data_IF_989009722796
#
_entry.id   IF_989009722796
#
_cell.length_a   1.000
_cell.length_b   1.000
_cell.length_c   1.000
_cell.angle_alpha   90.00
_cell.angle_beta   90.00
_cell.angle_gamma   90.00
#
_symmetry.space_group_name_H-M   'P 1'
#
loop_
_entity.id
_entity.type
_entity.pdbx_description
1 polymer ?
#
# COMPACT_ATOMS: atom_id res chain seq x y z
N UNK A 1 14.95 3.52 39.52
CA UNK A 1 14.10 3.90 38.85
C UNK A 1 13.95 2.42 38.64
N UNK A 2 12.82 1.60 38.47
CA UNK A 2 12.72 -0.05 38.32
C UNK A 2 12.42 0.56 36.77
N UNK A 3 12.70 -0.51 35.70
CA UNK A 3 12.07 -0.66 34.19
C UNK A 3 11.89 -2.07 33.98
N UNK A 4 10.35 -2.10 33.96
CA UNK A 4 9.52 -3.22 33.71
C UNK A 4 8.40 -3.31 32.24
N UNK A 5 8.07 -4.11 31.85
CA UNK A 5 7.09 -4.13 30.76
C UNK A 5 7.32 -5.20 30.15
N UNK A 6 6.51 -5.87 28.67
CA UNK A 6 6.37 -6.52 27.94
C UNK A 6 7.23 -6.00 26.56
N UNK A 7 8.07 -7.15 26.25
CA UNK A 7 8.69 -6.94 25.03
C UNK A 7 9.22 -8.14 24.48
N UNK A 8 9.76 -8.55 22.47
CA UNK A 8 9.86 -9.18 22.21
C UNK A 8 11.27 -9.89 22.32
N UNK A 9 11.53 -10.77 22.87
CA UNK A 9 13.30 -11.64 22.39
C UNK A 9 13.09 -12.72 22.00
N UNK A 10 14.65 -13.05 21.92
CA UNK A 10 14.74 -14.16 21.10
C UNK A 10 14.41 -14.19 19.57
N UNK A 11 14.59 -13.44 18.99
CA UNK A 11 14.40 -12.45 17.47
C UNK A 11 15.25 -13.08 16.21
N UNK A 12 14.24 -14.24 15.68
CA UNK A 12 14.64 -14.51 14.12
C UNK A 12 14.34 -14.48 12.83
N UNK A 13 14.87 -15.01 12.02
CA UNK A 13 14.13 -14.63 10.63
C UNK A 13 13.84 -13.07 10.53
N UNK A 14 14.71 -11.83 10.98
CA UNK A 14 14.21 -11.15 10.59
C UNK A 14 13.99 -10.33 9.25
N UNK A 15 13.12 -9.50 8.85
CA UNK A 15 13.23 -9.05 7.49
C UNK A 15 12.36 -7.49 7.43
N UNK A 16 12.65 -6.50 6.89
CA UNK A 16 12.00 -5.48 6.93
C UNK A 16 12.31 -3.93 6.30
N UNK A 17 11.00 -3.82 5.83
CA UNK A 17 10.41 -3.46 4.58
C UNK A 17 9.91 -2.01 4.89
N UNK A 18 9.65 -1.32 4.20
CA UNK A 18 8.66 0.19 4.15
C UNK A 18 7.43 -0.12 3.28
N UNK A 19 6.35 0.73 3.74
CA UNK A 19 5.17 0.94 2.74
C UNK A 19 4.00 1.51 3.82
N UNK A 20 2.67 1.62 3.31
CA UNK A 20 1.63 2.29 4.19
C UNK A 20 1.16 1.35 4.79
N UNK A 21 1.42 1.61 6.02
CA UNK A 21 0.30 0.74 6.75
C UNK A 21 -0.80 0.42 6.80
N UNK A 22 -1.41 -0.75 6.75
CA UNK A 22 -2.86 -1.03 6.74
C UNK A 22 -4.02 -0.30 7.56
N UNK A 23 -2.66 -0.79 8.75
CA UNK A 23 -3.91 -0.16 10.14
C UNK A 23 -3.91 1.20 10.58
N UNK A 24 -2.81 1.99 9.91
CA UNK A 24 -2.54 3.58 10.60
C UNK A 24 -2.31 4.67 9.42
N UNK A 25 -2.54 3.84 7.84
CA UNK A 25 -2.41 4.46 6.85
C UNK A 25 -0.90 5.26 6.53
N UNK A 26 -0.20 5.43 7.52
CA UNK A 26 1.23 6.43 7.19
C UNK A 26 2.33 5.58 6.66
N UNK A 27 3.06 5.89 6.07
CA UNK A 27 4.74 5.13 5.17
C UNK A 27 5.30 4.92 6.61
N UNK A 28 5.60 3.83 6.70
CA UNK A 28 6.23 3.65 8.08
C UNK A 28 7.40 2.21 7.50
N UNK A 29 8.42 2.17 8.91
CA UNK A 29 9.14 0.85 9.11
C UNK A 29 8.25 -0.30 9.28
N UNK A 30 8.84 -1.20 8.64
CA UNK A 30 7.86 -2.37 9.38
C UNK A 30 8.93 -3.32 9.11
N UNK A 31 8.81 -3.92 10.45
CA UNK A 31 9.84 -5.82 10.00
C UNK A 31 9.24 -6.56 10.65
N UNK A 32 9.08 -7.42 10.38
CA UNK A 32 8.81 -8.93 10.72
C UNK A 32 9.98 -9.64 11.64
N UNK A 33 9.51 -10.47 12.19
CA UNK A 33 10.72 -11.72 12.87
C UNK A 33 9.93 -13.10 13.46
N UNK A 34 10.21 -13.96 13.59
CA UNK A 34 9.89 -14.60 14.37
C UNK A 34 10.73 -14.94 16.14
N UNK A 35 9.96 -14.77 16.87
CA UNK A 35 10.11 -14.70 18.45
C UNK A 35 9.54 -14.73 19.38
N UNK A 36 9.33 -14.69 21.02
CA UNK A 36 8.57 -14.61 21.84
C UNK A 36 8.21 -13.43 22.48
N UNK A 37 7.23 -13.12 23.70
CA UNK A 37 6.88 -12.00 24.11
C UNK A 37 7.47 -12.44 25.51
N UNK A 38 7.78 -11.62 26.23
CA UNK A 38 8.32 -11.79 27.73
C UNK A 38 8.12 -10.71 28.45
N UNK A 39 7.55 -10.65 29.75
CA UNK A 39 7.78 -9.64 30.89
C UNK A 39 9.23 -9.46 31.16
N UNK A 40 9.64 -8.64 31.19
CA UNK A 40 11.11 -8.43 31.63
C UNK A 40 11.04 -7.30 32.74
N UNK A 41 12.32 -7.60 33.50
CA UNK A 41 12.88 -6.22 34.60
C UNK A 41 13.91 -6.05 33.84
N UNK A 42 14.41 -4.80 33.90
CA UNK A 42 15.69 -4.51 33.73
C UNK A 42 16.25 -4.86 32.44
N UNK A 43 15.17 -4.73 31.53
CA UNK A 43 15.48 -5.54 30.17
C UNK A 43 15.63 -7.27 29.78
N UNK A 44 15.74 -8.13 30.86
CA UNK A 44 15.93 -9.27 31.18
C UNK A 44 14.99 -10.17 31.33
N UNK A 45 14.96 -11.11 29.85
CA UNK A 45 13.54 -11.51 30.03
C UNK A 45 12.96 -12.79 31.02
N UNK A 46 12.07 -12.42 31.93
CA UNK A 46 11.93 -13.54 32.71
C UNK A 46 10.44 -14.32 33.03
N UNK A 47 9.32 -13.25 32.58
CA UNK A 47 8.06 -14.80 32.30
C UNK A 47 7.77 -14.51 30.90
N UNK A 48 7.84 -16.05 30.24
CA UNK A 48 7.25 -15.94 28.52
C UNK A 48 5.66 -15.54 28.49
N UNK A 49 5.19 -14.65 28.05
CA UNK A 49 3.99 -14.56 27.72
C UNK A 49 3.36 -15.02 26.32
N UNK A 50 4.12 -14.78 25.72
CA UNK A 50 3.68 -15.44 24.19
C UNK A 50 4.62 -16.91 24.20
N UNK A 51 3.87 -18.21 23.55
CA UNK A 51 4.70 -18.72 22.50
C UNK A 51 5.68 -18.72 21.52
N UNK A 52 6.33 -19.34 21.06
CA UNK A 52 7.52 -19.05 19.65
C UNK A 52 5.97 -18.78 18.34
N UNK A 53 6.37 -17.45 18.09
CA UNK A 53 5.49 -16.76 17.05
C UNK A 53 5.92 -16.27 15.91
N UNK A 54 5.58 -15.96 14.53
CA UNK A 54 5.72 -15.33 13.96
C UNK A 54 5.34 -13.42 14.44
N UNK A 55 5.31 -13.11 14.02
CA UNK A 55 5.22 -11.20 14.32
C UNK A 55 5.37 -10.81 12.35
N UNK A 56 4.64 -10.85 11.69
CA UNK A 56 4.68 -9.84 10.77
C UNK A 56 4.01 -8.61 10.07
N UNK A 57 4.93 -7.88 9.44
CA UNK A 57 4.66 -6.63 9.12
C UNK A 57 4.41 -5.41 10.41
N UNK A 58 5.08 -5.51 11.27
CA UNK A 58 5.05 -4.85 12.56
C UNK A 58 5.53 -3.53 12.34
N UNK A 59 4.68 -2.70 12.93
CA UNK A 59 4.80 -1.16 12.19
C UNK A 59 5.35 -0.37 13.35
N UNK A 60 6.42 0.03 13.08
CA UNK A 60 7.09 1.36 13.84
C UNK A 60 6.10 2.39 13.99
N UNK A 61 5.01 2.68 13.68
CA UNK A 61 4.00 3.87 14.04
C UNK A 61 2.95 3.80 15.09
N UNK A 62 2.38 2.81 14.76
CA UNK A 62 1.31 2.27 15.04
C UNK A 62 1.47 0.91 16.09
N UNK A 63 2.40 0.56 16.05
CA UNK A 63 2.85 -0.79 17.14
C UNK A 63 2.18 -1.91 17.33
N UNK A 64 1.48 -2.11 15.86
CA UNK A 64 0.26 -3.06 15.54
C UNK A 64 1.22 -3.98 14.40
N UNK A 65 1.21 -5.48 14.74
CA UNK A 65 1.22 -6.43 13.37
C UNK A 65 0.86 -7.92 13.55
N UNK A 66 0.67 -8.16 12.86
CA UNK A 66 0.00 -9.67 12.48
C UNK A 66 0.57 -10.29 12.77
N UNK A 67 0.42 -11.13 13.81
CA UNK A 67 1.13 -12.95 14.36
C UNK A 67 0.41 -13.54 14.01
N UNK A 68 1.06 -14.70 14.00
CA UNK A 68 0.73 -16.26 13.33
C UNK A 68 1.87 -17.45 14.30
N UNK A 69 1.23 -18.40 14.75
CA UNK A 69 2.17 -19.72 15.02
C UNK A 69 2.93 -19.95 13.41
N UNK A 70 4.30 -20.49 13.49
CA UNK A 70 4.71 -20.68 12.76
C UNK A 70 4.56 -21.37 11.57
N UNK A 71 3.98 -22.58 11.53
CA UNK A 71 3.59 -23.62 11.12
C UNK A 71 2.61 -22.91 9.53
N UNK A 72 1.67 -22.39 10.44
CA UNK A 72 0.70 -21.59 9.69
C UNK A 72 0.92 -20.53 8.62
N UNK A 73 1.82 -19.48 9.52
CA UNK A 73 3.17 -18.56 8.87
C UNK A 73 3.50 -19.74 7.23
N UNK A 74 4.07 -20.47 7.34
CA UNK A 74 5.15 -20.79 6.35
C UNK A 74 3.66 -21.36 5.46
N UNK A 75 2.42 -22.27 5.51
CA UNK A 75 1.19 -23.12 4.99
C UNK A 75 1.01 -21.49 4.01
N UNK A 76 0.41 -20.66 4.72
CA UNK A 76 -0.18 -19.57 4.00
C UNK A 76 1.30 -19.08 2.42
N UNK A 77 2.21 -18.54 3.29
CA UNK A 77 3.26 -18.49 2.36
C UNK A 77 3.20 -19.37 1.23
N UNK A 78 3.56 -20.59 1.29
CA UNK A 78 3.43 -21.56 0.45
C UNK A 78 2.06 -21.27 -0.55
N UNK A 79 1.27 -20.96 -0.24
CA UNK A 79 0.00 -20.92 -0.57
C UNK A 79 -0.27 -19.52 -1.50
N UNK A 80 0.42 -18.48 -1.17
CA UNK A 80 0.14 -17.51 -1.63
C UNK A 80 1.04 -17.34 -3.23
N UNK A 81 2.44 -18.30 -2.57
CA UNK A 81 3.43 -18.59 -3.71
C UNK A 81 3.13 -19.49 -5.00
N UNK A 82 2.34 -20.10 -4.39
CA UNK A 82 1.27 -21.15 -5.81
C UNK A 82 0.23 -20.43 -6.16
N UNK A 83 -0.40 -19.76 -5.60
CA UNK A 83 -1.49 -18.67 -6.43
C UNK A 83 -0.47 -17.51 -7.34
N UNK A 84 0.36 -16.71 -6.50
CA UNK A 84 1.49 -15.62 -7.62
C UNK A 84 1.63 -16.32 -8.81
N UNK A 85 2.00 -17.41 -8.80
CA UNK A 85 2.44 -17.91 -10.63
C UNK A 85 1.16 -18.08 -11.03
N UNK A 86 -0.03 -18.56 -10.78
CA UNK A 86 -1.40 -18.61 -11.85
C UNK A 86 -1.35 -16.78 -11.93
N UNK A 87 -1.41 -15.93 -11.06
CA UNK A 87 -1.51 -14.32 -11.32
C UNK A 87 -0.38 -14.26 -12.85
N UNK A 88 0.82 -14.29 -12.22
CA UNK A 88 1.83 -14.72 -13.29
C UNK A 88 1.88 -15.13 -14.80
N UNK A 89 1.08 -15.92 -14.88
CA UNK A 89 0.79 -16.66 -16.11
C UNK A 89 -0.58 -15.66 -16.56
N UNK A 90 -1.46 -15.89 -15.89
CA UNK A 90 -2.35 -14.75 -16.21
C UNK A 90 -2.13 -13.46 -16.77
N UNK A 91 -1.04 -12.70 -16.46
CA UNK A 91 -0.51 -11.43 -17.02
C UNK A 91 0.35 -11.33 -18.35
N UNK A 92 1.16 -12.54 -18.15
CA UNK A 92 1.81 -13.36 -19.49
C UNK A 92 0.75 -13.36 -20.67
N UNK A 93 -0.26 -13.91 -19.96
CA UNK A 93 -1.62 -14.60 -21.37
C UNK A 93 -2.30 -12.73 -21.60
N UNK A 94 -1.75 -12.38 -21.35
CA UNK A 94 -2.39 -10.84 -21.33
C UNK A 94 -4.01 -10.65 -20.52
N UNK A 95 -4.16 -11.61 -19.87
CA UNK A 95 -5.47 -11.64 -18.57
C UNK A 95 -5.66 -10.91 -17.29
N UNK A 96 -5.99 -10.19 -17.35
CA UNK A 96 -6.39 -9.47 -16.13
C UNK A 96 -7.01 -9.75 -14.73
N UNK A 97 -7.72 -11.35 -14.58
CA UNK A 97 -7.84 -11.91 -13.97
C UNK A 97 -7.77 -12.93 -13.69
N UNK A 98 -7.23 -13.51 -12.60
CA UNK A 98 -6.89 -14.85 -12.21
C UNK A 98 -8.70 -15.73 -11.44
N UNK A 99 -8.68 -16.69 -11.79
CA UNK A 99 -10.13 -17.69 -11.52
C UNK A 99 -9.71 -17.70 -10.00
N UNK A 100 -10.57 -17.42 -9.68
CA UNK A 100 -10.47 -17.76 -7.82
C UNK A 100 -11.77 -19.21 -7.85
N UNK A 101 -11.38 -20.36 -7.48
CA UNK A 101 -12.42 -21.13 -7.49
C UNK A 101 -13.48 -21.32 -6.52
N UNK A 102 -13.03 -20.27 -5.05
CA UNK A 102 -14.06 -20.07 -4.21
C UNK A 102 -14.52 -18.77 -3.76
N UNK A 103 -13.95 -17.79 -4.81
CA UNK A 103 -14.53 -16.44 -4.38
C UNK A 103 -14.46 -15.40 -5.83
N UNK A 104 -15.12 -14.20 -5.76
CA UNK A 104 -15.00 -13.74 -7.43
C UNK A 104 -13.77 -13.45 -7.98
N UNK A 105 -13.48 -13.46 -9.27
CA UNK A 105 -12.10 -13.51 -10.48
C UNK A 105 -11.24 -12.01 -9.41
N UNK A 106 -9.80 -12.51 -9.41
CA UNK A 106 -9.46 -11.62 -8.58
C UNK A 106 -8.44 -10.96 -9.79
N UNK A 107 -7.95 -9.31 -9.21
CA UNK A 107 -7.12 -8.77 -10.47
C UNK A 107 -5.53 -9.28 -10.10
N UNK A 108 -4.86 -10.19 -11.28
CA UNK A 108 -4.13 -10.70 -11.06
C UNK A 108 -2.64 -9.63 -10.37
N UNK A 109 -2.72 -8.43 -11.15
CA UNK A 109 -1.81 -7.81 -10.42
C UNK A 109 -1.78 -7.22 -8.87
N UNK A 110 -3.28 -6.94 -8.32
CA UNK A 110 -3.34 -6.60 -7.47
C UNK A 110 -3.07 -7.50 -6.52
N UNK A 111 -3.14 -8.65 -6.76
CA UNK A 111 -3.01 -10.42 -6.30
C UNK A 111 -1.30 -10.37 -6.28
N UNK A 112 -0.54 -9.87 -7.01
CA UNK A 112 1.03 -10.08 -7.17
C UNK A 112 1.42 -8.97 -6.54
N UNK A 113 0.95 -7.54 -6.03
CA UNK A 113 1.55 -6.67 -4.80
C UNK A 113 1.49 -7.24 -3.67
N UNK A 114 0.11 -7.67 -3.56
CA UNK A 114 0.20 -8.63 -2.19
C UNK A 114 1.13 -9.43 -1.94
N UNK A 115 1.03 -10.43 -2.61
CA UNK A 115 2.00 -11.69 -2.97
C UNK A 115 3.18 -11.08 -2.50
N UNK A 116 3.71 -10.27 -3.38
CA UNK A 116 5.18 -9.51 -3.48
C UNK A 116 5.12 -8.83 -1.87
N UNK A 117 4.32 -7.74 -1.61
CA UNK A 117 4.33 -7.65 0.09
C UNK A 117 4.36 -8.40 1.25
N UNK A 118 3.42 -9.40 1.47
CA UNK A 118 3.58 -10.80 2.32
C UNK A 118 5.25 -11.71 1.92
N UNK A 119 5.74 -11.72 1.33
CA UNK A 119 6.98 -12.31 1.09
C UNK A 119 7.70 -11.53 0.97
N UNK A 120 7.88 -10.25 0.63
CA UNK A 120 9.27 -9.59 1.11
C UNK A 120 9.32 -9.58 3.06
N UNK A 121 8.07 -9.44 3.52
CA UNK A 121 7.90 -9.84 5.00
C UNK A 121 7.87 -11.00 5.73
N UNK A 122 8.00 -11.97 4.65
CA UNK A 122 8.67 -13.40 4.85
C UNK A 122 9.85 -13.80 5.01
N UNK A 123 10.49 -12.68 4.74
CA UNK A 123 11.59 -12.52 4.13
C UNK A 123 12.84 -13.53 3.15
N UNK A 124 11.69 -13.58 2.03
CA UNK A 124 11.45 -13.96 0.45
C UNK A 124 11.28 -12.61 -0.45
N UNK A 125 12.40 -12.04 -0.31
CA UNK A 125 12.67 -11.13 -1.37
C UNK A 125 13.05 -11.12 -2.86
N UNK A 126 13.99 -12.20 -2.37
CA UNK A 126 14.90 -12.84 -3.43
C UNK A 126 13.54 -13.52 -4.51
N UNK A 127 12.77 -14.56 -3.75
CA UNK A 127 11.65 -14.88 -4.61
C UNK A 127 10.49 -13.92 -5.23
N UNK A 128 9.97 -12.83 -4.91
CA UNK A 128 9.93 -11.43 -5.53
C UNK A 128 10.62 -11.36 -6.35
N UNK A 129 12.02 -10.66 -6.67
CA UNK A 129 12.88 -10.63 -7.83
C UNK A 129 12.53 -11.98 -8.85
N UNK A 130 12.23 -12.88 -8.42
CA UNK A 130 11.78 -13.76 -9.93
C UNK A 130 10.38 -13.27 -10.63
N UNK A 131 9.72 -12.99 -10.01
CA UNK A 131 8.63 -12.59 -10.86
C UNK A 131 8.84 -11.19 -11.34
N UNK A 132 9.87 -10.66 -10.98
CA UNK A 132 10.33 -9.45 -12.20
C UNK A 132 10.80 -9.88 -13.65
N UNK A 133 11.73 -11.25 -13.47
CA UNK A 133 12.43 -11.72 -13.98
C UNK A 133 10.97 -12.77 -15.31
N UNK A 134 9.70 -13.01 -14.73
CA UNK A 134 8.79 -13.05 -15.31
C UNK A 134 8.10 -12.68 -16.22
N UNK A 135 8.19 -11.44 -15.52
CA UNK A 135 7.65 -10.21 -16.16
C UNK A 135 8.34 -9.31 -17.28
N UNK A 136 9.51 -9.69 -17.48
CA UNK A 136 10.02 -9.25 -18.34
C UNK A 136 9.65 -9.69 -20.06
N UNK A 137 8.51 -9.32 -20.48
CA UNK A 137 7.90 -9.54 -21.42
C UNK A 137 6.89 -8.25 -22.02
N UNK A 138 6.32 -8.09 -23.33
CA UNK A 138 6.21 -6.94 -23.98
C UNK A 138 4.44 -6.77 -23.41
N UNK A 139 3.67 -7.83 -23.28
CA UNK A 139 2.70 -7.55 -22.51
C UNK A 139 2.54 -7.33 -20.97
N UNK A 140 3.39 -7.42 -20.18
CA UNK A 140 3.40 -7.18 -19.12
C UNK A 140 4.12 -5.91 -18.80
N UNK A 141 4.41 -5.17 -19.56
CA UNK A 141 5.40 -3.79 -19.01
C UNK A 141 4.65 -3.42 -17.84
N UNK A 142 2.88 -3.09 -17.86
CA UNK A 142 2.60 -2.50 -17.44
C UNK A 142 2.66 -3.32 -16.02
N UNK A 143 2.74 -4.32 -15.26
CA UNK A 143 2.64 -5.04 -14.14
C UNK A 143 4.32 -4.96 -13.40
N UNK A 144 5.11 -5.01 -14.67
CA UNK A 144 6.72 -5.10 -14.41
C UNK A 144 7.03 -3.93 -13.91
N UNK A 145 6.59 -2.97 -14.54
CA UNK A 145 6.39 -1.68 -13.62
C UNK A 145 6.00 -1.11 -12.52
N UNK A 146 4.99 -2.08 -12.05
CA UNK A 146 4.58 -1.54 -11.02
C UNK A 146 4.53 -2.54 -10.09
N UNK A 147 5.34 -3.57 -9.90
CA UNK A 147 5.93 -4.31 -9.26
C UNK A 147 7.29 -3.84 -8.58
N UNK A 148 8.10 -3.32 -9.92
CA UNK A 148 9.95 -2.80 -9.50
C UNK A 148 9.13 -1.53 -8.78
N UNK A 149 8.12 -0.57 -9.17
CA UNK A 149 7.81 0.31 -8.67
C UNK A 149 7.75 -0.22 -6.93
N UNK A 150 7.08 -1.28 -6.65
CA UNK A 150 6.56 -1.67 -5.40
C UNK A 150 7.55 -1.67 -4.44
N UNK A 151 8.77 -2.69 -5.38
CA UNK A 151 10.42 -3.33 -4.61
C UNK A 151 10.49 -2.01 -4.38
N UNK A 152 10.96 -0.90 -4.57
CA UNK A 152 11.47 -0.15 -4.78
C UNK A 152 11.00 0.75 -3.19
N UNK A 153 9.91 0.72 -3.15
CA UNK A 153 9.30 1.49 -2.37
C UNK A 153 9.43 1.00 -0.81
N UNK A 154 9.38 -0.54 -0.62
CA UNK A 154 9.54 -1.46 -0.04
C UNK A 154 11.04 -1.11 0.37
N UNK A 155 12.33 -1.41 -0.28
CA UNK A 155 13.42 -0.59 -0.10
C UNK A 155 13.53 0.56 0.32
N UNK A 156 12.65 1.52 0.52
CA UNK A 156 12.64 2.73 0.84
C UNK A 156 13.03 3.93 -0.15
N UNK A 157 13.26 3.66 -1.18
CA UNK A 157 14.01 4.36 -2.48
C UNK A 157 12.55 4.91 -3.32
N UNK A 158 12.22 6.21 -2.91
CA UNK A 158 10.48 6.23 -2.97
C UNK A 158 11.41 6.94 -4.56
N UNK A 159 12.65 7.37 -4.56
CA UNK A 159 12.90 8.00 -6.19
C UNK A 159 12.75 6.78 -7.41
N UNK A 160 13.00 6.32 -7.16
CA UNK A 160 12.87 4.84 -8.26
C UNK A 160 11.41 4.37 -8.11
N UNK A 161 11.15 4.60 -6.87
CA UNK A 161 9.20 3.98 -6.88
C UNK A 161 8.46 4.75 -7.68
N UNK A 162 8.47 6.17 -7.43
CA UNK A 162 8.32 7.67 -8.41
C UNK A 162 8.48 7.32 -9.97
N UNK A 163 9.20 7.08 -10.29
CA UNK A 163 9.79 6.90 -11.81
C UNK A 163 9.19 5.68 -12.29
N UNK A 164 9.75 4.45 -11.46
CA UNK A 164 8.64 3.50 -12.32
C UNK A 164 7.19 3.26 -12.35
N UNK A 165 6.52 4.24 -11.14
CA UNK A 165 4.98 4.07 -11.11
C UNK A 165 4.68 5.11 -12.24
N UNK A 166 5.29 6.00 -13.13
CA UNK A 166 5.22 6.90 -14.11
C UNK A 166 5.57 6.11 -15.10
N UNK A 167 6.54 5.50 -14.95
CA UNK A 167 6.33 4.28 -16.65
C UNK A 167 5.37 3.28 -16.43
N UNK A 168 5.05 2.88 -15.06
CA UNK A 168 3.49 2.24 -15.54
C UNK A 168 2.62 3.06 -16.00
N UNK A 169 2.03 4.25 -15.51
CA UNK A 169 1.52 4.78 -16.30
C UNK A 169 1.53 5.37 -17.34
N UNK A 170 2.79 5.29 -17.86
CA UNK A 170 3.25 5.42 -19.44
C UNK A 170 2.55 4.04 -20.47
N UNK A 171 3.22 2.97 -19.73
CA UNK A 171 2.63 1.33 -20.60
C UNK A 171 1.31 1.17 -20.37
N UNK A 172 0.30 1.72 -19.51
CA UNK A 172 -1.35 1.79 -20.00
C UNK A 172 -1.70 3.10 -19.52
N UNK A 173 -1.76 4.04 -20.38
CA UNK A 173 -1.86 5.65 -20.16
C UNK A 173 -3.72 5.92 -19.81
N UNK A 174 -4.32 4.21 -19.83
CA UNK A 174 -5.41 4.67 -19.51
C UNK A 174 -6.15 3.90 -18.03
N UNK A 175 -5.32 3.42 -17.62
CA UNK A 175 -5.07 2.56 -16.16
C UNK A 175 -4.71 3.80 -15.08
N UNK A 176 -5.63 3.82 -14.32
CA UNK A 176 -5.03 5.48 -13.41
C UNK A 176 -4.23 5.07 -12.32
N UNK A 177 -3.80 3.24 -12.19
CA UNK A 177 -3.41 2.47 -10.90
C UNK A 177 -1.72 3.37 -10.88
N UNK A 178 -1.13 3.18 -12.28
CA UNK A 178 0.16 3.73 -12.24
C UNK A 178 0.84 5.17 -11.58
N UNK A 179 -0.84 6.38 -12.13
CA UNK A 179 -0.71 7.63 -11.92
C UNK A 179 -1.30 7.74 -10.30
N UNK A 180 -1.87 6.91 -9.34
CA UNK A 180 -2.34 7.14 -8.45
C UNK A 180 -1.47 6.84 -7.40
N UNK A 181 -0.65 5.62 -7.64
CA UNK A 181 0.86 4.89 -6.77
C UNK A 181 1.37 5.89 -6.81
N UNK A 182 2.03 6.54 -8.32
CA UNK A 182 3.16 7.79 -8.42
C UNK A 182 2.62 9.22 -7.81
N UNK A 183 1.74 9.28 -7.57
CA UNK A 183 0.93 10.64 -6.79
C UNK A 183 0.85 10.23 -5.21
N UNK A 184 0.99 9.14 -4.46
CA UNK A 184 0.87 8.61 -3.17
C UNK A 184 2.28 8.71 -2.79
N UNK A 185 3.43 8.27 -4.10
CA UNK A 185 4.87 8.33 -3.22
C UNK A 185 5.17 9.62 -3.19
N UNK A 186 5.04 10.34 -4.49
CA UNK A 186 5.23 11.88 -4.83
C UNK A 186 4.80 12.77 -3.18
N UNK A 187 3.73 12.17 -2.95
CA UNK A 187 3.00 12.70 -1.74
C UNK A 187 4.42 12.67 -0.50
N UNK A 188 4.65 11.52 -0.40
CA UNK A 188 5.94 11.12 0.65
C UNK A 188 7.04 11.77 0.39
N UNK A 189 7.32 11.81 -0.68
CA UNK A 189 8.05 12.96 -1.23
C UNK A 189 8.07 14.54 -1.04
N UNK A 190 7.49 15.04 -0.29
CA UNK A 190 6.46 16.13 -0.16
C UNK A 190 6.65 16.96 -1.51
N UNK A 191 6.78 16.22 -2.93
CA UNK A 191 7.00 17.02 -3.98
C UNK A 191 5.02 17.03 -4.55
N UNK A 192 4.61 17.96 -3.73
CA UNK A 192 3.26 18.08 -3.72
C UNK A 192 2.27 18.58 -5.03
N UNK A 193 2.92 19.26 -5.99
CA UNK A 193 2.43 19.85 -7.16
C UNK A 193 2.94 18.84 -8.13
N UNK A 194 3.45 17.95 -7.71
CA UNK A 194 3.42 16.70 -9.21
C UNK A 194 2.39 15.72 -8.66
N UNK A 195 2.39 15.58 -7.37
CA UNK A 195 1.36 14.78 -6.53
C UNK A 195 -0.32 14.99 -6.93
N UNK A 196 -0.31 16.38 -7.19
CA UNK A 196 -1.62 16.85 -7.66
C UNK A 196 -1.86 16.52 -9.09
N UNK A 197 -0.82 17.10 -10.02
CA UNK A 197 -0.96 16.36 -11.84
C UNK A 197 -0.98 15.52 -11.24
N UNK A 198 -0.46 14.02 -11.05
CA UNK A 198 -0.44 12.63 -11.04
C UNK A 198 -1.82 12.60 -10.53
N UNK A 199 -2.72 12.82 -9.64
CA UNK A 199 -4.04 12.55 -9.15
C UNK A 199 -5.07 13.10 -10.17
N UNK A 200 -4.25 14.42 -10.78
CA UNK A 200 -5.39 14.69 -11.84
C UNK A 200 -5.48 13.69 -12.84
N UNK A 201 -4.33 12.89 -13.52
CA UNK A 201 -4.49 12.49 -14.57
C UNK A 201 -4.67 10.95 -14.06
N UNK A 202 -4.64 10.64 -12.53
CA UNK A 202 -5.32 9.34 -12.73
C UNK A 202 -7.16 9.33 -12.00
N UNK A 203 -7.57 10.82 -11.72
CA UNK A 203 -8.95 10.89 -11.88
C UNK A 203 -9.41 10.98 -13.00
N UNK A 204 -8.47 11.34 -14.44
CA UNK A 204 -9.79 11.03 -15.56
C UNK A 204 -9.41 9.72 -16.07
N UNK A 205 -8.51 9.21 -15.67
CA UNK A 205 -8.63 7.43 -15.89
C UNK A 205 -9.63 6.79 -15.74
N UNK A 206 -9.21 6.81 -14.28
CA UNK A 206 -10.71 6.16 -13.65
C UNK A 206 -11.82 6.49 -14.37
N UNK A 207 -12.25 5.71 -15.08
CA UNK A 207 -13.54 5.16 -15.93
C UNK A 207 -14.70 5.01 -15.09
N UNK A 208 -16.36 5.38 -15.32
CA UNK A 208 -17.36 5.70 -14.91
C UNK A 208 -17.56 4.40 -13.93
N UNK A 209 -17.29 2.89 -14.51
CA UNK A 209 -17.41 1.86 -13.45
C UNK A 209 -16.48 1.78 -12.34
N UNK A 210 -15.63 2.61 -12.09
CA UNK A 210 -14.82 3.23 -11.26
C UNK A 210 -15.29 4.12 -10.35
N UNK A 211 -16.26 4.91 -10.05
CA UNK A 211 -17.24 6.01 -9.76
C UNK A 211 -16.25 5.64 -7.95
N UNK A 212 -16.33 5.02 -7.37
CA UNK A 212 -15.77 5.25 -5.90
C UNK A 212 -14.34 5.51 -6.03
N UNK A 213 -13.50 5.03 -7.24
CA UNK A 213 -11.93 5.18 -6.86
C UNK A 213 -11.96 6.53 -7.47
N UNK A 214 -12.30 6.95 -8.32
CA UNK A 214 -12.66 8.53 -8.91
C UNK A 214 -13.05 9.46 -7.70
N UNK A 215 -13.58 9.17 -7.08
CA UNK A 215 -13.79 9.47 -5.48
C UNK A 215 -12.93 9.50 -4.52
N UNK A 216 -12.47 8.43 -4.06
CA UNK A 216 -11.10 8.53 -3.05
C UNK A 216 -10.06 9.46 -3.98
N UNK A 217 -9.76 9.19 -5.65
CA UNK A 217 -8.28 10.08 -6.03
C UNK A 217 -8.93 11.71 -5.58
N UNK A 218 -10.41 11.80 -6.07
CA UNK A 218 -10.45 13.50 -5.68
C UNK A 218 -10.50 13.67 -4.12
N UNK A 219 -10.45 12.57 -3.24
CA UNK A 219 -10.27 13.31 -1.78
C UNK A 219 -8.65 13.25 -1.66
N UNK A 220 -7.87 11.95 -1.91
CA UNK A 220 -6.36 12.36 -1.91
C UNK A 220 -5.82 14.27 -2.14
N UNK A 221 -6.79 14.13 -3.64
CA UNK A 221 -6.23 15.53 -4.51
C UNK A 221 -6.49 16.76 -3.62
N UNK A 222 -7.74 16.51 -2.58
CA UNK A 222 -8.26 17.83 -2.20
C UNK A 222 -7.26 17.57 -0.61
N UNK A 223 -7.15 16.63 -0.27
CA UNK A 223 -5.65 16.57 0.73
C UNK A 223 -4.70 17.54 0.32
N UNK A 224 -4.41 16.90 -0.52
CA UNK A 224 -2.64 17.26 -1.24
C UNK A 224 -2.92 19.02 -1.42
N UNK A 225 -4.04 19.01 -2.36
CA UNK A 225 -4.52 20.89 -2.07
C UNK A 225 -4.28 21.93 -0.61
N UNK A 226 -4.91 20.71 -0.04
CA UNK A 226 -5.44 21.91 1.29
C UNK A 226 -4.10 21.97 1.96
N UNK A 227 -2.96 21.30 1.94
CA UNK A 227 -1.08 21.27 2.63
C UNK A 227 -0.94 22.17 1.96
N UNK A 228 -0.91 22.64 0.79
CA UNK A 228 -0.38 23.48 -0.35
C UNK A 228 -0.96 24.81 -0.15
N UNK A 229 -2.27 25.10 0.65
CA UNK A 229 -3.23 26.21 0.96
C UNK A 229 -3.62 26.31 -0.33
N UNK A 230 -4.16 25.72 -1.33
CA UNK A 230 -4.68 25.67 -2.41
C UNK A 230 -6.20 25.71 -2.62
N UNK A 231 -6.65 26.30 -1.27
CA UNK A 231 -7.91 26.22 -0.88
C UNK A 231 -9.11 26.11 -2.01
N UNK A 232 -9.00 26.85 -3.02
CA UNK A 232 -10.19 27.41 -3.86
C UNK A 232 -10.11 25.96 -4.87
N UNK A 233 -9.06 25.51 -5.42
CA UNK A 233 -9.03 23.93 -5.57
C UNK A 233 -9.28 22.83 -4.86
N UNK A 234 -8.83 22.83 -3.78
CA UNK A 234 -9.40 21.75 -3.27
C UNK A 234 -10.68 22.08 -2.93
N UNK A 235 -11.42 23.13 -2.81
CA UNK A 235 -12.91 23.41 -2.59
C UNK A 235 -13.65 22.95 -3.96
N UNK A 236 -12.82 23.02 -5.34
CA UNK A 236 -13.55 22.64 -6.50
C UNK A 236 -13.83 21.12 -6.41
N UNK A 237 -12.37 20.21 -5.85
CA UNK A 237 -12.32 19.04 -5.73
C UNK A 237 -13.57 18.02 -4.35
N UNK A 238 -13.82 19.06 -3.33
CA UNK A 238 -15.11 18.63 -2.47
C UNK A 238 -15.91 18.80 -3.18
N UNK A 239 -16.39 19.77 -4.12
CA UNK A 239 -17.92 19.91 -4.91
C UNK A 239 -18.27 19.34 -5.49
N UNK A 240 -16.83 18.33 -6.56
CA UNK A 240 -16.91 17.22 -7.74
C UNK A 240 -17.56 15.97 -7.28
N UNK A 241 -16.06 15.81 -5.29
CA UNK A 241 -17.15 14.72 -5.01
C UNK A 241 -18.51 14.37 -4.35
N UNK A 242 -18.68 15.35 -3.78
CA UNK A 242 -20.94 15.36 -4.15
C UNK A 242 -21.19 15.39 -5.23
N UNK A 243 -20.92 16.08 -5.95
CA UNK A 243 -21.56 15.90 -7.60
C UNK A 243 -21.21 14.43 -7.30
N UNK A 244 -20.49 13.80 -7.92
CA UNK A 244 -20.53 11.93 -7.67
C UNK A 244 -21.35 11.29 -6.65
N UNK A 245 -21.29 11.32 -5.24
CA UNK A 245 -21.92 10.82 -4.61
C UNK A 245 -22.23 11.73 -3.74
N UNK A 246 -23.75 12.68 -3.46
CA UNK A 246 -23.59 13.14 -2.39
C UNK A 246 -24.19 12.72 -0.85
N UNK A 247 -23.98 11.27 -0.91
CA UNK A 247 -24.36 10.70 0.28
C UNK A 247 -22.77 11.37 0.97
N UNK A 248 -21.62 11.80 0.80
CA UNK A 248 -20.80 12.11 1.36
C UNK A 248 -21.12 13.55 1.81
N UNK A 249 -22.59 14.58 2.10
CA UNK A 249 -22.92 15.16 2.74
C UNK A 249 -23.10 14.45 4.59
N UNK A 250 -23.27 13.47 4.49
CA UNK A 250 -23.64 12.65 6.00
C UNK A 250 -22.99 12.43 6.44
N UNK A 251 -21.20 12.35 5.89
CA UNK A 251 -20.00 12.43 6.30
C UNK A 251 -19.54 13.80 7.05
N UNK A 252 -20.14 13.87 8.87
CA UNK A 252 -19.32 15.05 9.50
C UNK A 252 -18.18 15.58 9.14
N UNK A 253 -17.08 14.58 8.98
CA UNK A 253 -15.62 15.07 9.05
C UNK A 253 -15.29 15.34 7.56
N UNK A 254 -16.38 14.14 6.37
CA UNK A 254 -15.87 15.50 5.09
C UNK A 254 -16.09 16.30 5.06
N UNK A 255 -17.83 17.20 5.27
CA UNK A 255 -18.35 18.20 5.25
C UNK A 255 -17.53 19.05 6.53
N UNK A 256 -16.91 18.96 7.53
CA UNK A 256 -16.10 20.05 8.04
C UNK A 256 -15.03 20.03 7.11
N UNK A 257 -14.07 19.13 6.46
CA UNK A 257 -13.30 19.63 5.63
C UNK A 257 -13.68 20.59 4.83
N UNK A 258 -14.35 20.13 3.77
CA UNK A 258 -15.27 20.75 2.86
C UNK A 258 -15.35 22.00 3.19
N UNK A 259 -15.78 22.90 3.70
CA UNK A 259 -16.37 23.85 4.59
C UNK A 259 -15.57 24.20 4.98
N UNK A 260 -14.23 23.98 5.56
CA UNK A 260 -13.27 24.43 6.00
C UNK A 260 -12.48 25.28 4.80
N UNK A 261 -12.33 24.31 3.67
CA UNK A 261 -11.61 24.55 2.21
C UNK A 261 -12.41 25.82 1.65
N UNK A 262 -13.87 25.97 1.56
CA UNK A 262 -14.62 26.79 1.23
C UNK A 262 -14.74 28.15 1.92
N UNK A 263 -14.83 28.13 3.38
CA UNK A 263 -14.43 29.57 4.06
C UNK A 263 -12.66 29.80 3.88
N UNK A 264 -11.48 29.22 3.63
CA UNK A 264 -10.04 29.50 3.36
C UNK A 264 -10.30 29.72 2.23
N UNK A 265 -10.66 29.61 0.70
CA UNK A 265 -10.74 30.33 -0.37
C UNK A 265 -11.45 31.58 0.00
N UNK A 266 -12.96 31.96 0.23
CA UNK A 266 -13.47 32.95 0.54
C UNK A 266 -15.04 32.30 -0.63
N UNK A 267 -15.41 31.44 -0.50
CA UNK A 267 -16.60 30.90 -1.33
C UNK A 267 -17.55 30.27 -0.37
#
# INVERSE_FOLDING_TARGET
>A
MLIYGTGYYFKAKKATQRGFCSTCGKYSKMTSWSGMSFFHLYFIPVIPISSYQRIHKYCSNCNNGLTFPPPKHDEITLKIKEQAAMALLALQDGEEFVPNIDDEPTDALSFLEGAVDWLYAAKEKEFCLQFLQQLNRPECRFAEAMITAFLYMMDGDLNKSAEHYLLAAKASPNDYRGHLRAANVLVEQKKLDQAITEYQAAAVAAAAEHADMRVNILYLMAEALTKQKRFLEASKAYDEIVQYRPEYLNDKEFVKLMNKAKKKAGV
#
